data_IF_015969638972
#
_entry.id   IF_015969638972
#
_cell.length_a   1.000
_cell.length_b   1.000
_cell.length_c   1.000
_cell.angle_alpha   90.00
_cell.angle_beta   90.00
_cell.angle_gamma   90.00
#
_symmetry.space_group_name_H-M   'P 1'
#
loop_
_entity.id
_entity.type
_entity.pdbx_description
1 polymer ?
#
# COMPACT_ATOMS: atom_id res chain seq x y z
N UNK A 1 -7.76 26.97 9.47
CA UNK A 1 -7.83 26.22 7.66
C UNK A 1 -6.50 26.39 7.35
N UNK A 2 -5.93 27.21 6.58
CA UNK A 2 -4.65 27.47 5.78
C UNK A 2 -3.33 26.63 6.15
N UNK A 3 -3.16 26.55 7.39
CA UNK A 3 -2.10 26.16 8.16
C UNK A 3 -2.44 24.79 8.43
N UNK A 4 -2.99 23.92 8.22
CA UNK A 4 -3.52 22.23 8.63
C UNK A 4 -3.44 21.28 7.05
N UNK A 5 -3.73 22.52 6.06
CA UNK A 5 -3.69 22.18 4.59
C UNK A 5 -2.57 22.16 4.14
N UNK A 6 -1.88 22.92 4.32
CA UNK A 6 -0.26 23.11 4.31
C UNK A 6 0.50 22.04 4.99
N UNK A 7 0.18 21.61 6.41
CA UNK A 7 0.97 21.26 6.81
C UNK A 7 0.74 19.87 6.66
N UNK A 8 -0.29 19.33 6.32
CA UNK A 8 -1.26 18.14 5.40
C UNK A 8 0.01 17.73 4.29
N UNK A 9 0.05 18.90 3.33
CA UNK A 9 1.09 18.55 1.94
C UNK A 9 2.23 18.48 2.28
N UNK A 10 2.86 18.96 3.54
CA UNK A 10 3.99 19.34 3.64
C UNK A 10 4.51 17.47 4.39
N UNK A 11 3.53 17.38 5.31
CA UNK A 11 4.18 15.64 5.69
C UNK A 11 3.19 15.19 5.05
N UNK A 12 2.56 14.78 4.26
CA UNK A 12 2.20 13.93 2.69
C UNK A 12 3.52 14.07 2.05
N UNK A 13 4.44 15.15 1.42
CA UNK A 13 5.84 14.72 0.74
C UNK A 13 6.90 14.96 1.43
N UNK A 14 6.86 14.84 2.75
CA UNK A 14 8.25 14.41 3.48
C UNK A 14 7.84 12.70 4.01
N UNK A 15 6.33 12.70 3.50
CA UNK A 15 6.18 10.84 3.86
C UNK A 15 6.90 10.43 2.70
N UNK A 16 6.12 10.79 1.35
CA UNK A 16 6.18 10.10 0.23
C UNK A 16 7.87 9.69 -0.36
N UNK A 17 8.42 11.11 -0.11
CA UNK A 17 9.87 11.39 0.06
C UNK A 17 11.09 10.38 1.16
N UNK A 18 10.23 10.42 2.15
CA UNK A 18 10.96 9.39 3.41
C UNK A 18 10.96 8.13 3.18
N UNK A 19 9.57 7.18 2.43
CA UNK A 19 9.32 6.10 2.14
C UNK A 19 10.24 5.77 0.66
N UNK A 20 11.11 6.98 0.33
CA UNK A 20 11.71 7.08 -1.12
C UNK A 20 10.54 6.82 -2.48
N UNK A 21 9.16 6.67 -2.35
CA UNK A 21 8.42 6.55 -3.21
C UNK A 21 9.05 6.90 -5.12
N UNK A 22 9.78 8.10 -5.00
CA UNK A 22 10.23 8.41 -6.41
C UNK A 22 11.69 7.48 -6.30
N UNK A 23 12.16 6.95 -5.84
CA UNK A 23 13.45 5.76 -5.71
C UNK A 23 13.09 4.35 -6.05
N UNK A 24 11.79 4.09 -5.94
CA UNK A 24 11.23 3.06 -5.36
C UNK A 24 11.52 2.36 -6.99
N UNK A 25 12.00 0.76 -7.15
CA UNK A 25 11.85 0.38 -8.66
C UNK A 25 10.58 -0.26 -9.37
N UNK A 26 9.68 0.87 -9.43
CA UNK A 26 8.19 0.20 -9.71
C UNK A 26 7.89 1.02 -11.10
N UNK A 27 6.68 0.70 -11.22
CA UNK A 27 6.23 1.69 -12.65
C UNK A 27 5.82 2.10 -11.98
N UNK A 28 5.86 3.46 -12.54
CA UNK A 28 5.46 4.57 -12.90
C UNK A 28 4.02 4.92 -12.16
N UNK A 29 2.46 4.07 -12.84
CA UNK A 29 1.30 3.96 -12.57
C UNK A 29 1.25 3.88 -11.48
N UNK A 30 2.28 2.71 -10.55
CA UNK A 30 2.20 2.26 -8.69
C UNK A 30 2.55 3.60 -7.85
N UNK A 31 3.50 4.27 -8.58
CA UNK A 31 4.19 5.37 -7.71
C UNK A 31 3.03 6.67 -7.97
N UNK A 32 2.37 6.69 -8.87
CA UNK A 32 1.12 7.61 -9.32
C UNK A 32 -0.09 7.40 -8.27
N UNK A 33 -0.02 5.77 -8.39
CA UNK A 33 -1.56 5.53 -7.73
C UNK A 33 -1.21 5.97 -6.03
N UNK A 34 0.12 5.33 -5.57
CA UNK A 34 0.72 5.77 -4.16
C UNK A 34 -0.34 7.46 -3.72
N UNK A 35 0.86 8.24 -4.42
CA UNK A 35 0.39 9.27 -4.81
C UNK A 35 -0.80 10.22 -4.48
N UNK A 36 -2.07 9.35 -5.24
CA UNK A 36 -3.43 9.52 -5.34
C UNK A 36 -4.08 9.16 -4.01
N UNK A 37 -3.48 8.06 -3.87
CA UNK A 37 -4.37 7.44 -2.53
C UNK A 37 -4.16 8.00 -0.93
N UNK A 38 -2.95 8.88 -1.07
CA UNK A 38 -2.46 9.87 -0.39
C UNK A 38 -3.15 11.19 -0.33
N UNK A 39 -3.87 11.27 -1.52
CA UNK A 39 -4.71 12.80 -1.78
C UNK A 39 -5.92 12.59 -2.44
N UNK A 40 -7.29 11.23 -1.50
CA UNK A 40 -8.14 10.92 -2.03
C UNK A 40 -8.70 10.71 -3.31
N UNK A 41 -8.58 9.29 -3.69
CA UNK A 41 -8.71 8.67 -5.34
C UNK A 41 -9.93 8.46 -4.91
N UNK A 42 -11.37 8.29 -4.58
CA UNK A 42 -12.31 7.63 -4.51
C UNK A 42 -13.54 8.75 -4.46
N UNK A 43 -14.23 8.76 -5.41
CA UNK A 43 -15.80 9.71 -5.52
C UNK A 43 -16.52 9.29 -3.84
N UNK A 44 -17.17 10.20 -4.22
CA UNK A 44 -18.44 11.23 -2.74
C UNK A 44 -18.17 9.76 -1.71
N UNK A 45 -19.20 9.04 -2.10
CA UNK A 45 -19.96 7.76 -1.59
C UNK A 45 -19.31 6.58 -0.86
N UNK A 46 -17.68 6.22 -0.81
CA UNK A 46 -16.98 5.34 0.02
C UNK A 46 -15.84 5.95 0.00
N UNK A 47 -15.42 6.16 1.52
CA UNK A 47 -14.04 6.02 1.84
C UNK A 47 -12.80 5.52 1.55
N UNK A 48 -11.78 6.56 1.40
CA UNK A 48 -10.50 5.56 1.34
C UNK A 48 -10.10 4.44 2.53
N UNK A 49 -10.39 4.92 3.63
CA UNK A 49 -10.69 3.83 4.56
C UNK A 49 -11.40 2.56 4.35
N UNK A 50 -12.36 3.20 4.26
CA UNK A 50 -13.40 1.60 3.76
C UNK A 50 -12.79 0.64 2.38
N UNK A 51 -12.70 1.32 1.39
CA UNK A 51 -12.30 0.39 0.22
C UNK A 51 -10.81 -0.10 0.43
N UNK A 52 -9.80 0.40 0.82
CA UNK A 52 -8.55 -0.02 1.16
C UNK A 52 -8.41 -0.98 2.33
N UNK A 53 -9.32 -0.48 3.28
CA UNK A 53 -8.84 -1.25 4.98
C UNK A 53 -9.99 -2.04 5.14
N UNK A 54 -11.35 -1.63 5.24
CA UNK A 54 -11.89 -1.66 6.04
C UNK A 54 -13.50 -2.62 5.64
N UNK A 55 -13.01 -2.56 4.29
CA UNK A 55 -14.42 -3.31 3.73
C UNK A 55 -14.39 -5.33 3.73
N UNK A 56 -15.16 -5.29 3.64
CA UNK A 56 -15.51 -7.31 4.20
C UNK A 56 -14.04 -7.75 4.04
N UNK A 57 -14.45 -7.78 2.24
CA UNK A 57 -13.73 -8.58 0.68
C UNK A 57 -12.16 -7.90 1.35
N UNK A 58 -12.29 -6.80 1.57
CA UNK A 58 -10.12 -6.33 1.89
C UNK A 58 -10.01 -6.65 3.22
N UNK A 59 -10.80 -6.92 3.89
CA UNK A 59 -9.99 -7.45 5.59
C UNK A 59 -9.91 -8.94 5.45
N UNK A 60 -10.50 -9.57 4.76
CA UNK A 60 -10.24 -10.88 3.81
C UNK A 60 -8.85 -11.29 3.35
N UNK A 61 -8.48 -10.02 2.54
CA UNK A 61 -7.33 -10.13 1.61
C UNK A 61 -6.01 -9.37 2.56
N UNK A 62 -6.36 -8.44 3.76
CA UNK A 62 -5.33 -8.32 4.46
C UNK A 62 -4.64 -9.48 5.91
N UNK A 63 -6.01 -10.48 6.09
CA UNK A 63 -6.13 -11.37 6.83
C UNK A 63 -4.90 -12.66 6.59
N UNK A 64 -5.16 -13.06 4.89
CA UNK A 64 -4.59 -14.01 4.28
C UNK A 64 -3.28 -13.39 3.33
N UNK A 65 -3.13 -12.34 3.50
CA UNK A 65 -1.80 -11.76 3.05
C UNK A 65 -0.72 -12.22 3.87
N UNK A 66 0.81 -12.06 3.32
CA UNK A 66 1.58 -12.43 3.99
C UNK A 66 2.26 -11.37 5.14
N UNK A 67 1.62 -10.32 5.74
CA UNK A 67 1.46 -9.36 6.79
C UNK A 67 0.56 -9.63 7.68
N UNK A 68 -0.25 -10.92 7.69
CA UNK A 68 -1.64 -11.51 8.41
C UNK A 68 -1.71 -10.14 8.98
N UNK A 69 -1.65 -8.76 8.46
CA UNK A 69 -2.81 -7.55 9.23
C UNK A 69 -4.20 -7.90 9.21
N UNK A 70 -4.78 -6.85 10.46
CA UNK A 70 -6.03 -7.30 10.20
C UNK A 70 -6.95 -5.66 10.63
N UNK A 71 -7.07 -4.92 9.24
CA UNK A 71 -6.90 -3.36 10.49
C UNK A 71 -8.81 -3.27 10.38
N UNK A 72 -9.01 -2.49 11.31
CA UNK A 72 -10.45 -2.36 11.77
C UNK A 72 -11.11 -1.41 12.34
N UNK A 73 -12.40 -0.94 12.81
CA UNK A 73 -12.40 0.24 12.61
C UNK A 73 -12.03 1.20 13.76
N UNK A 74 -11.55 0.24 14.96
CA UNK A 74 -10.90 0.82 16.45
C UNK A 74 -9.34 1.47 16.31
N UNK A 75 -9.15 0.60 14.71
CA UNK A 75 -7.32 0.97 14.33
C UNK A 75 -7.82 1.66 13.40
N UNK A 76 -8.42 1.93 12.69
CA UNK A 76 -8.23 2.74 11.50
C UNK A 76 -9.19 3.79 11.41
N UNK A 77 -8.81 5.28 12.06
CA UNK A 77 -9.31 6.56 11.88
C UNK A 77 -8.98 7.06 10.58
N UNK A 78 -7.73 7.33 10.35
CA UNK A 78 -7.35 7.95 8.57
C UNK A 78 -6.31 6.78 8.02
N UNK A 79 -6.71 6.98 7.29
CA UNK A 79 -5.52 5.89 6.26
C UNK A 79 -4.50 6.25 6.32
N UNK A 80 -4.16 7.47 6.58
CA UNK A 80 -2.53 8.28 6.55
C UNK A 80 -2.28 7.86 7.83
N UNK A 81 -3.04 7.72 9.24
CA UNK A 81 -2.67 7.39 10.35
C UNK A 81 -2.28 6.22 10.33
N UNK A 82 -2.89 4.92 9.98
CA UNK A 82 -2.83 3.69 9.78
C UNK A 82 -1.76 3.45 9.26
N UNK A 83 -1.04 3.76 7.95
CA UNK A 83 0.05 3.91 7.12
C UNK A 83 1.36 4.46 8.25
N UNK A 84 1.09 5.59 8.46
CA UNK A 84 2.33 5.75 9.56
C UNK A 84 2.22 5.19 10.91
N UNK A 85 1.76 4.20 11.05
CA UNK A 85 1.69 3.28 12.82
C UNK A 85 2.46 2.17 11.75
N UNK A 86 1.82 1.55 10.54
CA UNK A 86 2.58 0.39 10.41
C UNK A 86 3.70 0.84 9.65
N UNK A 87 4.65 1.95 8.81
CA UNK A 87 5.61 2.44 9.12
C UNK A 87 6.25 2.04 10.35
N UNK A 88 5.61 2.89 11.30
CA UNK A 88 6.76 2.44 12.92
C UNK A 88 6.89 1.28 13.27
N UNK A 89 5.73 0.45 12.98
CA UNK A 89 6.09 -0.88 13.11
C UNK A 89 7.33 -1.77 12.12
N UNK A 90 7.36 -1.54 10.88
CA UNK A 90 8.46 -2.31 9.79
C UNK A 90 9.59 -1.79 9.84
N UNK A 91 9.95 -0.03 10.75
CA UNK A 91 11.07 0.32 10.99
C UNK A 91 11.51 -0.24 12.49
N UNK A 92 10.97 -1.11 13.11
CA UNK A 92 11.60 -1.42 14.54
C UNK A 92 12.38 -2.72 14.29
N UNK A 93 12.22 -3.24 12.98
CA UNK A 93 13.81 -4.14 12.94
C UNK A 93 14.64 -3.73 12.15
N UNK A 94 15.96 -4.52 11.35
CA UNK A 94 16.83 -3.83 10.51
C UNK A 94 16.39 -2.96 9.33
N UNK A 95 17.30 -2.48 8.66
CA UNK A 95 16.68 -1.49 7.75
C UNK A 95 16.47 -2.40 6.49
N UNK A 96 16.70 -3.43 6.22
CA UNK A 96 16.27 -4.35 5.19
C UNK A 96 15.12 -5.16 4.86
N UNK A 97 14.83 -5.91 6.90
CA UNK A 97 13.59 -6.34 6.63
C UNK A 97 12.65 -4.91 6.91
N UNK A 98 13.01 -4.02 7.22
CA UNK A 98 12.20 -2.90 7.20
C UNK A 98 11.53 -2.53 5.82
N UNK A 99 12.88 -2.50 5.27
CA UNK A 99 12.03 -2.10 3.41
C UNK A 99 11.20 -3.29 3.16
N UNK A 100 11.30 -4.74 3.22
CA UNK A 100 10.73 -5.73 2.69
C UNK A 100 8.97 -5.47 3.40
N UNK A 101 9.29 -5.17 5.11
CA UNK A 101 8.00 -5.35 5.40
C UNK A 101 7.32 -4.40 4.93
N UNK A 102 7.73 -3.45 4.72
CA UNK A 102 6.82 -1.90 3.93
C UNK A 102 6.18 -2.48 2.43
N UNK A 103 7.11 -2.88 1.74
CA UNK A 103 7.07 -3.44 0.27
C UNK A 103 5.59 -4.24 0.40
N UNK A 104 5.68 -5.08 1.30
CA UNK A 104 3.89 -6.27 1.32
C UNK A 104 3.29 -5.62 1.60
N UNK A 105 3.34 -4.00 2.46
CA UNK A 105 1.96 -3.35 2.59
C UNK A 105 1.67 -2.53 0.99
N UNK A 106 2.58 -2.30 0.56
CA UNK A 106 2.65 -1.39 -0.42
C UNK A 106 2.15 -2.33 -1.92
N UNK A 107 2.23 -3.03 -1.96
CA UNK A 107 1.52 -4.53 -2.88
C UNK A 107 0.22 -4.65 -2.71
N UNK A 108 -0.16 -4.93 -1.37
CA UNK A 108 -1.23 -5.44 -0.98
C UNK A 108 -2.21 -4.54 -1.35
N UNK A 109 -1.95 -3.34 -0.75
CA UNK A 109 -2.71 -1.60 -1.30
C UNK A 109 -2.94 -2.22 -2.86
N UNK A 110 -1.87 -1.96 -3.34
CA UNK A 110 -1.85 -1.79 -4.43
C UNK A 110 -3.08 -3.30 -5.34
N UNK A 111 -2.63 -4.49 -4.92
CA UNK A 111 -3.57 -5.62 -5.26
C UNK A 111 -5.16 -4.96 -4.90
N UNK A 112 -5.49 -4.95 -3.92
CA UNK A 112 -6.83 -4.39 -3.26
C UNK A 112 -7.35 -3.16 -4.33
N UNK A 113 -6.53 -2.30 -4.52
CA UNK A 113 -6.94 -1.01 -5.49
C UNK A 113 -7.60 -1.79 -6.85
N UNK A 114 -5.99 -2.29 -7.22
CA UNK A 114 -6.48 -3.02 -8.88
C UNK A 114 -7.46 -3.55 -9.48
N UNK A 115 -8.26 -4.87 -8.20
CA UNK A 115 -8.99 -5.46 -7.98
C UNK A 115 -10.50 -4.23 -7.99
N UNK A 116 -10.48 -3.37 -6.96
CA UNK A 116 -11.74 -2.80 -7.02
C UNK A 116 -11.91 -2.03 -8.51
N UNK A 117 -10.86 -1.29 -8.92
CA UNK A 117 -10.78 -0.51 -10.59
C UNK A 117 -11.43 -1.72 -11.28
N UNK A 118 -11.07 -2.74 -11.04
CA UNK A 118 -11.92 -3.87 -12.07
C UNK A 118 -13.47 -3.98 -12.06
N UNK A 119 -13.47 -3.98 -10.89
CA UNK A 119 -15.13 -4.13 -10.50
C UNK A 119 -15.60 -2.71 -11.27
N UNK A 120 -15.19 -1.65 -11.35
CA UNK A 120 -16.06 0.07 -11.64
C UNK A 120 -15.43 -0.15 -13.16
N UNK A 121 -14.73 -0.67 -14.14
CA UNK A 121 -14.68 -1.15 -15.23
C UNK A 121 -14.79 -1.58 -16.04
N UNK A 122 -14.96 -2.50 -15.40
CA UNK A 122 -15.38 -3.83 -15.81
C UNK A 122 -16.39 -5.17 -15.41
N UNK A 123 -17.01 -4.58 -14.35
CA UNK A 123 -18.07 -4.72 -13.38
C UNK A 123 -17.81 -6.12 -13.12
N UNK A 124 -16.41 -6.47 -12.43
CA UNK A 124 -15.65 -7.71 -11.98
C UNK A 124 -15.94 -7.82 -10.79
N UNK A 125 -16.58 -8.59 -9.80
CA UNK A 125 -16.91 -8.15 -8.42
C UNK A 125 -15.31 -8.66 -7.82
N UNK A 126 -14.74 -7.99 -6.97
CA UNK A 126 -13.45 -8.13 -6.08
C UNK A 126 -13.56 -9.50 -5.33
N UNK A 127 -12.51 -10.68 -5.81
CA UNK A 127 -12.73 -11.89 -5.23
C UNK A 127 -11.38 -11.91 -4.52
N UNK A 128 -11.42 -11.99 -3.04
CA UNK A 128 -10.13 -12.24 -2.01
C UNK A 128 -9.13 -13.17 -2.57
N UNK A 129 -9.63 -14.20 -2.91
CA UNK A 129 -8.57 -15.85 -3.24
C UNK A 129 -7.54 -15.25 -4.29
N UNK A 130 -8.55 -14.73 -5.39
CA UNK A 130 -8.11 -14.46 -6.84
C UNK A 130 -6.63 -12.99 -6.31
N UNK A 131 -7.36 -11.92 -5.27
CA UNK A 131 -6.71 -10.35 -4.96
C UNK A 131 -5.01 -11.32 -4.15
N UNK A 132 -5.31 -12.27 -2.96
CA UNK A 132 -4.56 -12.69 -2.50
C UNK A 132 -3.55 -13.11 -2.89
N UNK A 133 -3.52 -14.24 -4.21
CA UNK A 133 -2.60 -14.99 -5.51
C UNK A 133 -2.35 -14.01 -6.01
N UNK A 134 -2.53 -13.07 -6.76
CA UNK A 134 -1.89 -11.66 -7.16
C UNK A 134 -1.32 -11.26 -6.71
N UNK A 135 -1.82 -10.72 -4.86
CA UNK A 135 -0.01 -9.85 -4.17
C UNK A 135 0.68 -10.72 -3.92
N UNK A 136 0.96 -12.16 -3.64
CA UNK A 136 2.02 -13.23 -3.40
C UNK A 136 2.70 -13.47 -4.61
N UNK A 137 2.37 -12.97 -6.17
CA UNK A 137 2.65 -13.26 -6.99
C UNK A 137 3.85 -12.05 -7.44
N UNK A 138 3.00 -10.95 -7.17
CA UNK A 138 3.69 -9.87 -6.95
C UNK A 138 4.60 -9.59 -6.04
N UNK A 139 4.88 -10.11 -5.02
CA UNK A 139 5.60 -9.69 -3.92
C UNK A 139 6.98 -10.91 -4.41
N UNK A 140 6.88 -11.92 -4.78
CA UNK A 140 7.92 -13.28 -5.13
C UNK A 140 8.69 -12.40 -6.45
N UNK A 141 7.85 -11.73 -7.53
CA UNK A 141 8.58 -10.84 -8.39
C UNK A 141 9.43 -10.18 -8.36
N UNK A 142 8.91 -9.00 -6.99
CA UNK A 142 9.50 -7.94 -6.42
C UNK A 142 10.67 -8.47 -5.51
N UNK A 143 10.73 -9.78 -4.78
CA UNK A 143 12.33 -10.25 -4.31
C UNK A 143 12.93 -11.20 -4.92
N UNK A 144 12.58 -11.02 -5.98
CA UNK A 144 13.60 -12.20 -7.08
C UNK A 144 14.60 -10.75 -7.80
N UNK A 145 13.78 -9.68 -8.52
CA UNK A 145 14.71 -8.68 -8.96
C UNK A 145 15.67 -7.68 -7.64
N UNK A 146 15.09 -7.49 -6.64
CA UNK A 146 15.77 -7.25 -5.29
C UNK A 146 16.95 -7.85 -5.10
N UNK A 147 16.64 -9.56 -5.31
CA UNK A 147 18.05 -10.62 -5.56
C UNK A 147 18.66 -9.93 -6.41
N UNK A 148 18.72 -9.88 -8.01
CA UNK A 148 19.08 -9.78 -8.81
C UNK A 148 19.64 -8.29 -8.72
N UNK A 149 19.54 -7.16 -8.63
CA UNK A 149 20.04 -6.08 -8.18
C UNK A 149 21.41 -6.21 -7.15
N UNK A 150 21.12 -7.29 -6.35
CA UNK A 150 22.12 -7.01 -5.40
C UNK A 150 23.16 -7.76 -5.52
N UNK A 151 23.38 -9.00 -6.56
CA UNK A 151 24.36 -9.38 -7.20
C UNK A 151 25.17 -8.61 -8.28
N UNK A 152 24.59 -7.76 -9.20
CA UNK A 152 25.10 -6.92 -9.68
C UNK A 152 25.58 -5.81 -9.31
N UNK A 153 25.95 -5.74 -7.91
CA UNK A 153 26.77 -4.52 -7.28
C UNK A 153 27.62 -5.58 -7.05
N UNK A 154 27.62 -6.74 -6.76
CA UNK A 154 28.99 -7.49 -6.29
C UNK A 154 29.90 -7.87 -7.27
N UNK A 155 29.70 -7.82 -8.46
CA UNK A 155 30.09 -7.99 -9.81
C UNK A 155 31.23 -6.68 -10.05
#
# INVERSE_FOLDING_TARGET
MCNEQLLNKLLTRRYLDRIGMWNMKTPQKIKMFIWKATHNILLEEETNEHALLLCDWTKTVWFGSQIQCTPNKQNVKLIRVWLQEMLRKCNQGNKSEAIQNWSKIDIILWAIWKARNEKVYQNLEPNPESTINYDRVLELNYLNLAKESNNEIKE
#
